data_IF_991636883120
#
_entry.id   IF_991636883120
#
_cell.length_a   1.000
_cell.length_b   1.000
_cell.length_c   1.000
_cell.angle_alpha   90.00
_cell.angle_beta   90.00
_cell.angle_gamma   90.00
#
_symmetry.space_group_name_H-M   'P 1'
#
loop_
_entity.id
_entity.type
_entity.pdbx_description
1 polymer ?
#
# COMPACT_ATOMS: atom_id res chain seq x y z
N UNK A 1 20.89 -15.62 -0.67
CA UNK A 1 20.22 -14.32 0.31
C UNK A 1 18.19 -14.24 -0.34
N UNK A 2 18.03 -13.89 0.94
CA UNK A 2 16.38 -13.64 0.64
C UNK A 2 16.30 -12.64 -0.03
N UNK A 3 15.14 -12.21 -0.45
CA UNK A 3 14.80 -11.06 -1.02
C UNK A 3 14.72 -9.68 0.32
N UNK A 4 14.39 -10.19 1.30
CA UNK A 4 14.72 -8.99 2.33
C UNK A 4 16.00 -8.79 2.72
N UNK A 5 17.06 -9.48 2.78
CA UNK A 5 18.42 -9.65 3.00
C UNK A 5 18.54 -9.22 1.67
N UNK A 6 18.44 -9.37 0.47
CA UNK A 6 19.47 -8.07 -0.85
C UNK A 6 18.26 -6.70 -0.50
N UNK A 7 17.37 -6.21 0.07
CA UNK A 7 16.77 -4.74 0.30
C UNK A 7 17.79 -4.44 1.51
N UNK A 8 18.57 -5.00 2.21
CA UNK A 8 19.04 -4.68 3.66
C UNK A 8 20.75 -4.28 3.02
N UNK A 9 21.05 -5.72 1.90
CA UNK A 9 22.47 -4.73 1.62
C UNK A 9 22.08 -3.60 0.81
N UNK A 10 21.18 -3.32 -0.05
CA UNK A 10 20.89 -2.21 -0.70
C UNK A 10 20.79 -0.98 0.32
N UNK A 11 20.12 -1.00 1.51
CA UNK A 11 19.48 -0.03 3.03
C UNK A 11 21.50 0.46 3.04
N UNK A 12 22.19 -0.78 3.42
CA UNK A 12 23.37 -0.35 3.91
C UNK A 12 24.77 -0.36 2.88
N UNK A 13 24.19 0.15 1.32
CA UNK A 13 24.93 0.42 0.71
C UNK A 13 26.23 -0.91 -0.01
N UNK A 14 25.89 -2.44 0.39
CA UNK A 14 26.59 -3.11 -0.05
C UNK A 14 26.00 -4.13 -1.18
N UNK A 15 24.83 -3.67 -2.02
CA UNK A 15 24.34 -4.80 -2.87
C UNK A 15 24.80 -4.13 -4.19
N UNK A 16 25.48 -5.67 -4.47
CA UNK A 16 25.98 -6.15 -5.56
C UNK A 16 24.88 -6.05 -6.87
N UNK A 17 24.85 -4.87 -7.48
CA UNK A 17 23.72 -4.95 -8.88
C UNK A 17 23.45 -6.11 -9.40
N UNK A 18 24.83 -6.91 -9.92
CA UNK A 18 24.76 -7.84 -10.25
C UNK A 18 23.95 -9.12 -9.91
N UNK A 19 24.19 -9.05 -8.44
CA UNK A 19 23.16 -9.76 -8.07
C UNK A 19 21.77 -10.32 -8.34
N UNK A 20 20.95 -8.97 -9.12
CA UNK A 20 19.94 -9.33 -8.43
C UNK A 20 19.61 -10.01 -10.19
N UNK A 21 20.39 -9.55 -11.10
CA UNK A 21 19.95 -10.07 -12.61
C UNK A 21 20.53 -11.45 -12.68
N UNK A 22 21.30 -12.00 -11.46
CA UNK A 22 21.81 -13.48 -11.42
C UNK A 22 20.70 -14.22 -10.89
N UNK A 23 19.93 -13.67 -10.04
CA UNK A 23 18.63 -13.99 -9.22
C UNK A 23 17.71 -14.14 -10.18
N UNK A 24 17.18 -13.24 -10.52
CA UNK A 24 16.62 -12.93 -11.72
C UNK A 24 16.47 -14.03 -13.34
N UNK A 25 17.41 -14.28 -13.46
CA UNK A 25 18.21 -15.17 -14.30
C UNK A 25 17.62 -16.51 -13.76
N UNK A 26 17.85 -16.70 -12.63
CA UNK A 26 17.88 -18.44 -11.79
C UNK A 26 16.99 -18.37 -11.14
N UNK A 27 15.83 -17.85 -10.64
CA UNK A 27 14.83 -18.27 -9.80
C UNK A 27 13.35 -16.93 -10.42
N UNK A 28 12.77 -17.92 -10.51
CA UNK A 28 10.67 -17.50 -10.92
C UNK A 28 10.53 -17.08 -9.50
N UNK A 29 10.69 -17.44 -8.24
CA UNK A 29 10.71 -16.98 -7.17
C UNK A 29 10.61 -15.48 -7.38
N UNK A 30 11.83 -15.99 -7.25
CA UNK A 30 12.41 -14.28 -6.64
C UNK A 30 11.61 -13.25 -8.03
N UNK A 31 11.48 -13.50 -9.05
CA UNK A 31 10.93 -12.65 -10.39
C UNK A 31 9.41 -12.19 -9.75
N UNK A 32 8.70 -13.28 -9.22
CA UNK A 32 7.28 -13.09 -8.85
C UNK A 32 7.26 -11.88 -7.58
N UNK A 33 8.93 -12.46 -6.64
CA UNK A 33 8.64 -11.50 -5.47
C UNK A 33 9.19 -9.60 -6.15
N UNK A 34 10.09 -9.82 -7.21
CA UNK A 34 10.54 -8.39 -7.57
C UNK A 34 9.33 -7.56 -8.42
N UNK A 35 8.71 -8.22 -9.00
CA UNK A 35 7.73 -7.65 -10.20
C UNK A 35 6.81 -7.03 -9.11
N UNK A 36 6.27 -7.47 -7.54
CA UNK A 36 5.20 -7.16 -6.64
C UNK A 36 6.26 -6.01 -6.04
N UNK A 37 7.16 -6.05 -5.79
CA UNK A 37 7.82 -5.64 -4.90
C UNK A 37 7.88 -3.88 -5.90
N UNK A 38 8.45 -4.53 -7.14
CA UNK A 38 8.95 -3.43 -8.19
C UNK A 38 7.02 -2.31 -8.28
N UNK A 39 6.08 -2.95 -7.83
CA UNK A 39 4.73 -2.07 -8.17
C UNK A 39 4.53 -1.39 -7.41
N UNK A 40 5.02 -2.16 -5.90
CA UNK A 40 4.58 -1.49 -4.73
C UNK A 40 5.84 -0.18 -3.90
N UNK A 41 6.88 -0.71 -4.73
CA UNK A 41 7.97 0.77 -4.12
C UNK A 41 8.26 1.98 -5.06
N UNK A 42 9.47 2.64 -4.46
CA UNK A 42 9.82 4.00 -5.72
C UNK A 42 10.96 3.35 -7.00
N UNK A 43 10.48 2.07 -7.69
CA UNK A 43 11.26 1.63 -8.72
C UNK A 43 11.22 2.61 -9.88
N UNK A 44 12.06 2.79 -10.30
CA UNK A 44 12.40 3.52 -11.43
C UNK A 44 11.44 2.65 -12.90
N UNK A 45 11.07 3.62 -13.97
CA UNK A 45 10.79 2.46 -15.03
C UNK A 45 10.95 1.90 -15.27
N UNK A 46 12.61 2.19 -15.58
CA UNK A 46 13.67 0.87 -16.20
C UNK A 46 13.06 -0.53 -15.30
N UNK A 47 13.62 -0.53 -13.84
CA UNK A 47 13.37 -1.71 -12.56
C UNK A 47 12.11 -2.30 -12.89
N UNK A 48 11.15 -1.50 -13.00
CA UNK A 48 9.42 -2.54 -13.18
C UNK A 48 9.73 -2.51 -14.97
N UNK A 49 9.88 -2.08 -15.91
CA UNK A 49 10.24 -2.57 -17.28
C UNK A 49 11.10 -3.83 -16.97
N UNK A 50 12.19 -4.00 -16.13
CA UNK A 50 13.21 -5.59 -16.37
C UNK A 50 12.37 -6.37 -15.64
N UNK A 51 11.67 -5.84 -14.35
CA UNK A 51 11.19 -7.19 -13.64
C UNK A 51 9.93 -8.01 -14.24
N UNK A 52 8.76 -6.90 -15.04
CA UNK A 52 8.31 -7.40 -16.44
C UNK A 52 8.54 -8.14 -17.26
N UNK A 53 9.73 -8.13 -18.21
CA UNK A 53 10.19 -8.63 -18.78
C UNK A 53 10.60 -9.92 -18.33
N UNK A 54 11.34 -10.36 -16.90
CA UNK A 54 11.76 -11.74 -16.57
C UNK A 54 10.27 -12.02 -15.79
N UNK A 55 9.55 -11.43 -15.81
CA UNK A 55 8.15 -11.91 -15.11
C UNK A 55 7.51 -12.99 -16.82
N UNK A 56 7.58 -12.48 -17.63
CA UNK A 56 6.96 -12.67 -18.85
C UNK A 56 7.85 -14.15 -19.39
N UNK A 57 9.28 -13.85 -19.42
CA UNK A 57 10.07 -15.08 -19.79
C UNK A 57 10.04 -16.60 -18.84
N UNK A 58 9.95 -16.12 -17.81
CA UNK A 58 9.57 -17.53 -17.05
C UNK A 58 7.58 -17.53 -16.91
N UNK A 59 7.38 -16.92 -17.16
CA UNK A 59 6.07 -17.48 -18.01
C UNK A 59 4.77 -17.23 -16.44
N UNK A 60 5.50 -16.04 -15.70
CA UNK A 60 4.67 -16.33 -13.98
C UNK A 60 3.36 -16.13 -14.41
N UNK A 61 2.65 -16.68 -13.55
CA UNK A 61 0.80 -16.31 -13.08
C UNK A 61 0.23 -15.01 -12.53
N UNK A 62 1.29 -14.21 -12.36
CA UNK A 62 1.55 -13.20 -11.01
C UNK A 62 1.51 -12.28 -12.44
N UNK A 63 2.10 -12.48 -13.56
CA UNK A 63 1.78 -11.40 -14.56
C UNK A 63 0.40 -11.50 -15.25
N UNK A 64 0.30 -12.78 -15.71
CA UNK A 64 -1.44 -12.98 -16.30
C UNK A 64 -2.37 -12.47 -15.01
N UNK A 65 -2.15 -12.51 -13.74
CA UNK A 65 -3.37 -11.62 -12.88
C UNK A 65 -3.11 -10.26 -12.85
N UNK A 66 -2.22 -9.37 -13.36
CA UNK A 66 -1.97 -8.42 -13.17
C UNK A 66 -2.38 -7.91 -14.75
N UNK A 67 -2.53 -8.48 -15.72
CA UNK A 67 -3.00 -8.23 -16.72
C UNK A 67 -4.56 -8.29 -16.71
N UNK A 68 -4.93 -9.27 -16.06
CA UNK A 68 -6.26 -9.40 -15.66
C UNK A 68 -6.85 -8.10 -15.06
N UNK A 69 -6.50 -7.62 -13.89
CA UNK A 69 -7.14 -6.10 -12.85
C UNK A 69 -6.71 -5.38 -13.50
N UNK A 70 -5.86 -5.36 -14.64
CA UNK A 70 -5.45 -3.63 -15.55
C UNK A 70 -6.74 -3.97 -16.54
N UNK A 71 -6.84 -4.75 -17.21
CA UNK A 71 -8.27 -4.43 -18.41
C UNK A 71 -9.56 -4.46 -17.89
N UNK A 72 -9.64 -5.09 -16.23
CA UNK A 72 -11.36 -4.93 -15.66
C UNK A 72 -11.10 -3.46 -15.06
N UNK A 73 -9.87 -2.91 -14.99
CA UNK A 73 -9.63 -1.33 -14.02
C UNK A 73 -9.72 -0.14 -15.47
N UNK A 74 -9.42 -0.57 -16.74
CA UNK A 74 -9.28 0.31 -17.53
C UNK A 74 -10.06 0.30 -18.96
N UNK A 75 -10.64 -0.78 -19.59
CA UNK A 75 -12.11 -0.93 -20.33
C UNK A 75 -11.38 -0.46 -21.55
N UNK A 76 -10.52 -0.27 -22.19
CA UNK A 76 -10.15 0.15 -23.65
C UNK A 76 -9.61 1.54 -23.97
N UNK A 77 -9.83 2.35 -22.46
CA UNK A 77 -9.30 3.78 -22.86
C UNK A 77 -8.24 3.64 -23.65
N UNK A 78 -8.27 5.01 -24.59
CA UNK A 78 -6.76 5.05 -25.09
C UNK A 78 -5.48 5.33 -23.94
N UNK A 79 -4.99 4.48 -23.37
CA UNK A 79 -3.57 4.87 -22.95
C UNK A 79 -3.02 5.61 -23.79
N UNK A 80 -2.71 7.03 -23.30
CA UNK A 80 -1.70 7.42 -24.11
C UNK A 80 -0.40 6.84 -24.05
N UNK A 81 0.06 6.81 -25.33
CA UNK A 81 0.94 6.53 -26.09
C UNK A 81 2.66 7.14 -25.36
N UNK A 82 3.19 6.76 -24.42
CA UNK A 82 4.10 7.24 -24.06
C UNK A 82 5.27 6.88 -24.65
N UNK A 83 6.54 7.40 -24.58
CA UNK A 83 7.62 6.57 -25.27
C UNK A 83 8.40 5.98 -24.26
N UNK A 84 8.64 4.54 -24.40
CA UNK A 84 9.36 4.02 -23.61
C UNK A 84 11.00 3.48 -24.01
N UNK A 85 11.09 3.59 -25.67
CA UNK A 85 12.17 3.17 -26.46
C UNK A 85 13.06 3.45 -25.62
N UNK A 86 13.66 3.95 -25.12
CA UNK A 86 14.88 4.31 -24.25
C UNK A 86 15.32 3.26 -23.10
N UNK A 87 14.13 2.89 -22.23
CA UNK A 87 13.74 1.68 -21.37
C UNK A 87 14.04 0.26 -22.08
N UNK A 88 13.26 0.71 -22.85
CA UNK A 88 13.19 -1.16 -23.52
C UNK A 88 14.80 -0.85 -23.85
N UNK A 89 15.42 -0.46 -25.02
CA UNK A 89 16.77 -0.10 -25.10
C UNK A 89 17.42 -0.66 -23.90
N UNK A 90 17.68 0.24 -22.78
CA UNK A 90 18.04 -0.39 -21.43
C UNK A 90 17.83 -1.88 -21.18
N UNK A 91 16.37 -2.34 -21.29
CA UNK A 91 16.11 -4.18 -20.68
C UNK A 91 16.76 -4.73 -22.10
N UNK A 92 16.92 -4.67 -23.10
CA UNK A 92 17.47 -5.46 -24.29
C UNK A 92 18.78 -5.09 -23.83
N UNK A 93 19.45 -4.59 -23.32
CA UNK A 93 21.01 -5.15 -23.13
C UNK A 93 21.36 -6.18 -21.69
N UNK A 94 19.82 -6.32 -21.19
CA UNK A 94 20.38 -7.51 -20.22
C UNK A 94 19.69 -8.63 -20.49
N UNK A 95 18.82 -8.89 -21.63
CA UNK A 95 17.87 -10.20 -22.01
C UNK A 95 17.23 -9.55 -23.21
N UNK A 96 16.81 -10.40 -24.04
CA UNK A 96 15.50 -10.60 -24.65
C UNK A 96 14.41 -11.41 -25.25
N UNK A 97 14.83 -12.24 -24.40
CA UNK A 97 13.68 -13.43 -24.36
C UNK A 97 12.44 -12.89 -23.31
N UNK A 98 11.50 -11.97 -23.80
CA UNK A 98 10.24 -11.58 -23.57
C UNK A 98 9.54 -10.65 -24.60
N UNK A 99 8.07 -10.71 -24.31
CA UNK A 99 7.36 -10.24 -25.50
C UNK A 99 7.08 -8.85 -25.12
N UNK A 100 7.62 -7.62 -26.06
CA UNK A 100 8.18 -6.27 -26.21
C UNK A 100 6.31 -5.47 -26.09
N UNK A 101 6.03 -6.16 -26.61
CA UNK A 101 4.53 -5.60 -26.86
C UNK A 101 3.57 -5.85 -25.66
N UNK A 102 3.67 -7.43 -25.19
CA UNK A 102 2.78 -7.61 -24.02
C UNK A 102 3.61 -6.14 -23.06
N UNK A 103 4.52 -6.12 -22.47
CA UNK A 103 5.35 -5.51 -21.26
C UNK A 103 5.32 -3.87 -21.25
N UNK A 104 5.19 -3.48 -22.82
CA UNK A 104 5.22 -2.37 -23.43
C UNK A 104 3.56 -1.45 -22.62
N UNK A 105 2.23 -2.69 -23.13
CA UNK A 105 1.03 -2.56 -22.85
C UNK A 105 0.76 -2.31 -21.34
N UNK A 106 1.72 -3.39 -20.84
CA UNK A 106 1.62 -3.14 -19.28
C UNK A 106 1.50 -2.42 -18.22
N UNK A 107 3.31 -1.15 -18.79
CA UNK A 107 3.77 -0.08 -18.35
C UNK A 107 2.68 1.06 -18.21
N UNK A 108 2.47 1.07 -19.64
CA UNK A 108 1.24 1.88 -20.56
C UNK A 108 0.06 2.27 -19.46
N UNK A 109 -0.35 0.64 -19.26
CA UNK A 109 -1.48 0.88 -18.34
C UNK A 109 -1.37 1.03 -17.16
N UNK A 110 -0.06 0.85 -16.21
CA UNK A 110 0.52 1.43 -14.87
C UNK A 110 0.84 2.64 -14.59
N UNK A 111 1.11 3.23 -16.27
CA UNK A 111 1.80 4.47 -15.81
C UNK A 111 0.44 5.42 -16.16
N UNK A 112 -0.69 4.95 -16.37
CA UNK A 112 -1.93 5.76 -16.13
C UNK A 112 -3.00 5.61 -15.10
N UNK A 113 -2.83 4.09 -14.67
CA UNK A 113 -3.08 3.92 -13.12
C UNK A 113 -2.56 5.02 -11.68
N UNK A 114 -1.17 4.76 -12.18
CA UNK A 114 -0.38 5.30 -11.61
C UNK A 114 -0.16 7.35 -11.65
N UNK A 115 -0.63 7.43 -12.38
CA UNK A 115 -0.40 9.14 -12.91
C UNK A 115 -1.18 9.78 -11.45
N UNK A 116 -0.58 11.03 -11.18
CA UNK A 116 -0.36 11.94 -10.10
C UNK A 116 -1.49 12.67 -11.03
N UNK A 117 -2.95 13.03 -9.78
CA UNK A 117 -4.35 13.92 -10.39
C UNK A 117 -2.93 15.60 -9.77
N UNK A 118 -3.30 16.28 -10.96
CA UNK A 118 -3.62 17.71 -10.27
C UNK A 118 -4.22 18.09 -8.69
N UNK A 119 -3.03 18.63 -8.20
CA UNK A 119 -3.91 18.96 -6.69
C UNK A 119 -5.24 19.51 -6.84
N UNK A 120 -6.40 19.37 -6.69
CA UNK A 120 -7.37 20.44 -6.20
C UNK A 120 -7.31 21.10 -5.18
N UNK A 121 -7.14 21.98 -5.09
CA UNK A 121 -6.86 23.41 -4.06
C UNK A 121 -7.97 23.57 -2.76
N UNK A 122 -8.59 22.48 -2.75
CA UNK A 122 -9.74 22.22 -1.83
C UNK A 122 -9.22 21.81 -0.32
N UNK A 123 -8.34 22.73 0.35
CA UNK A 123 -7.63 21.93 1.49
C UNK A 123 -8.40 22.47 2.71
N UNK A 124 -9.72 23.22 2.14
CA UNK A 124 -10.85 23.68 3.34
C UNK A 124 -11.29 22.25 4.40
N UNK A 125 -11.23 21.26 4.17
CA UNK A 125 -11.54 20.68 4.45
C UNK A 125 -10.09 19.02 5.26
N UNK A 126 -9.46 19.12 6.29
CA UNK A 126 -8.78 17.70 6.75
C UNK A 126 -9.16 16.72 5.85
N UNK A 127 -9.96 16.06 5.66
CA UNK A 127 -10.71 15.21 4.94
C UNK A 127 -11.11 14.83 3.56
N UNK A 128 -10.86 14.25 2.73
CA UNK A 128 -10.80 13.92 1.52
C UNK A 128 -11.52 12.32 1.47
N UNK A 129 -12.13 12.25 0.36
CA UNK A 129 -12.56 11.27 0.11
C UNK A 129 -12.27 10.92 -1.89
N UNK A 130 -11.71 9.97 -1.80
CA UNK A 130 -11.39 9.29 -3.46
C UNK A 130 -11.85 8.25 -3.54
N UNK A 131 -12.34 8.55 -4.96
CA UNK A 131 -12.89 6.70 -5.44
C UNK A 131 -11.69 6.28 -6.51
N UNK A 132 -11.42 5.59 -6.40
CA UNK A 132 -11.21 4.20 -7.33
C UNK A 132 -11.57 3.19 -7.84
N UNK A 133 -12.02 2.98 -9.30
CA UNK A 133 -12.43 1.29 -9.79
C UNK A 133 -11.44 0.47 -9.27
N UNK A 134 -11.67 -0.41 -8.81
CA UNK A 134 -11.20 -1.68 -8.55
C UNK A 134 -12.10 -2.86 -8.94
N UNK A 135 -11.78 -3.78 -9.66
CA UNK A 135 -12.36 -4.94 -9.48
C UNK A 135 -12.46 -5.77 -8.24
N UNK A 136 -13.82 -6.39 -8.50
CA UNK A 136 -14.15 -6.82 -7.66
C UNK A 136 -13.28 -8.39 -6.65
N UNK A 137 -13.46 -8.89 -7.86
CA UNK A 137 -12.32 -10.31 -8.38
C UNK A 137 -10.64 -9.95 -7.35
N UNK A 138 -10.01 -8.70 -7.71
CA UNK A 138 -9.26 -8.07 -6.85
C UNK A 138 -9.14 -8.40 -5.41
N UNK A 139 -10.35 -7.42 -5.14
CA UNK A 139 -10.78 -7.22 -3.91
C UNK A 139 -11.14 -8.39 -2.89
N UNK A 140 -12.21 -9.73 -3.69
CA UNK A 140 -12.36 -10.96 -3.24
C UNK A 140 -11.01 -11.84 -2.94
N UNK A 141 -9.73 -11.69 -3.65
CA UNK A 141 -8.58 -12.33 -3.76
C UNK A 141 -8.07 -11.56 -2.43
N UNK A 142 -7.82 -10.44 -2.22
CA UNK A 142 -7.11 -9.66 -1.18
C UNK A 142 -7.46 -10.40 0.12
N UNK A 143 -8.90 -10.05 0.38
CA UNK A 143 -9.26 -11.04 1.31
C UNK A 143 -9.39 -11.90 1.86
N UNK A 144 -9.17 -13.25 0.67
CA UNK A 144 -9.01 -14.39 0.95
C UNK A 144 -7.69 -14.87 1.30
N UNK A 145 -6.62 -14.10 0.60
CA UNK A 145 -5.41 -14.24 0.93
C UNK A 145 -5.08 -13.49 2.08
N UNK A 146 -5.67 -13.02 2.97
CA UNK A 146 -5.73 -12.39 4.31
C UNK A 146 -6.01 -12.59 5.31
N UNK A 147 -7.41 -13.48 5.13
CA UNK A 147 -8.04 -13.26 5.87
C UNK A 147 -7.30 -14.28 6.85
N UNK A 148 -6.40 -15.70 6.66
CA UNK A 148 -6.00 -16.50 7.46
C UNK A 148 -4.95 -16.00 8.31
N UNK A 149 -4.62 -14.87 8.01
CA UNK A 149 -3.01 -14.17 8.87
C UNK A 149 -3.62 -13.30 10.05
N UNK A 150 -5.47 -13.01 9.67
CA UNK A 150 -5.74 -12.19 11.15
C UNK A 150 -5.96 -12.13 12.32
N UNK A 151 -5.52 -11.91 13.23
CA UNK A 151 -5.02 -11.75 14.46
C UNK A 151 -5.77 -10.97 15.29
N UNK A 152 -6.47 -11.42 16.33
CA UNK A 152 -7.35 -10.10 17.41
C UNK A 152 -5.97 -9.16 17.36
N UNK A 153 -6.60 -8.02 17.64
CA UNK A 153 -5.73 -6.41 18.06
C UNK A 153 -5.50 -6.98 19.25
N UNK A 154 -3.49 -6.79 19.78
CA UNK A 154 -3.44 -6.68 20.63
C UNK A 154 -2.91 -5.28 21.08
N UNK A 155 -2.54 -4.59 21.87
CA UNK A 155 -1.67 -3.52 22.07
C UNK A 155 -0.69 -3.04 23.31
N UNK A 156 0.05 -2.54 22.76
CA UNK A 156 1.35 -2.11 24.27
C UNK A 156 0.28 -1.06 25.27
N UNK A 157 0.01 -2.07 26.15
CA UNK A 157 -0.93 -1.57 27.26
C UNK A 157 -0.12 -1.58 28.84
N UNK A 158 -0.66 -1.06 29.82
CA UNK A 158 0.35 -1.61 31.07
C UNK A 158 1.19 -2.58 31.08
N UNK A 159 0.21 -3.79 30.54
CA UNK A 159 0.48 -5.05 31.49
C UNK A 159 1.49 -5.63 30.21
N UNK A 160 2.34 -5.11 29.57
CA UNK A 160 3.27 -5.29 28.47
C UNK A 160 2.82 -5.56 26.90
N UNK A 161 4.04 -5.85 25.77
CA UNK A 161 3.02 -6.82 24.41
C UNK A 161 2.42 -7.49 24.69
N UNK A 162 1.71 -7.11 23.52
CA UNK A 162 0.25 -8.30 23.80
C UNK A 162 -1.23 -7.93 24.62
N UNK A 163 -1.03 -7.40 25.14
CA UNK A 163 -2.44 -6.90 26.33
C UNK A 163 -3.58 -6.57 25.48
N UNK A 164 -4.84 -6.70 25.20
CA UNK A 164 -5.85 -6.92 24.46
C UNK A 164 -6.39 -5.29 25.80
N UNK A 165 -6.85 -4.55 25.31
CA UNK A 165 -7.67 -3.33 25.90
C UNK A 165 -8.66 -3.38 25.11
N UNK A 166 -9.89 -3.97 25.45
CA UNK A 166 -11.38 -3.58 24.78
C UNK A 166 -11.65 -1.97 25.08
N UNK A 167 -10.92 -1.59 25.97
CA UNK A 167 -11.64 -0.04 26.11
C UNK A 167 -10.95 0.78 24.94
N UNK A 168 -10.40 0.55 23.86
CA UNK A 168 -9.84 1.50 22.84
C UNK A 168 -10.14 0.10 21.70
N UNK A 169 -10.09 -0.69 21.60
CA UNK A 169 -10.61 -1.69 20.12
C UNK A 169 -10.72 -3.15 20.62
N UNK A 170 -11.23 -3.60 19.76
CA UNK A 170 -12.05 -5.04 19.99
C UNK A 170 -11.84 -6.06 18.51
N UNK A 171 -10.98 -5.59 17.18
CA UNK A 171 -11.04 -5.81 16.48
C UNK A 171 -10.05 -6.93 15.66
N UNK A 172 -9.92 -7.33 14.73
CA UNK A 172 -8.60 -8.07 14.04
C UNK A 172 -7.95 -7.48 13.48
N UNK A 173 -6.73 -7.70 13.08
CA UNK A 173 -5.94 -6.67 11.89
C UNK A 173 -4.53 -8.22 11.69
N UNK A 174 -4.02 -7.49 10.28
CA UNK A 174 -3.40 -8.57 9.67
C UNK A 174 -1.96 -6.83 9.42
N UNK A 175 -0.95 -6.27 10.25
CA UNK A 175 0.13 -5.61 10.03
C UNK A 175 0.95 -6.87 9.26
N UNK A 176 1.16 -5.89 7.58
CA UNK A 176 1.47 -6.98 6.48
C UNK A 176 3.21 -6.93 6.65
N UNK A 177 4.19 -7.78 6.58
CA UNK A 177 5.65 -7.81 6.16
C UNK A 177 5.79 -6.99 5.03
N UNK A 178 7.08 -6.18 5.03
CA UNK A 178 7.26 -5.45 4.19
C UNK A 178 8.80 -6.53 3.93
N UNK A 179 9.12 -6.19 2.72
CA UNK A 179 8.35 -7.35 1.35
C UNK A 179 7.60 -8.30 1.62
N UNK A 180 6.26 -7.88 0.89
CA UNK A 180 5.16 -9.22 0.76
C UNK A 180 4.78 -9.38 -0.64
N UNK A 181 4.04 -10.46 -0.93
CA UNK A 181 3.95 -11.07 -2.35
C UNK A 181 2.58 -11.30 -2.82
N UNK A 182 1.82 -10.13 -2.30
CA UNK A 182 0.19 -10.00 -2.43
C UNK A 182 0.31 -8.89 -3.35
N UNK A 183 0.29 -9.20 -4.79
CA UNK A 183 -0.06 -8.50 -5.72
C UNK A 183 -1.38 -7.50 -5.51
N UNK A 184 -2.45 -8.13 -5.56
CA UNK A 184 -3.66 -6.69 -5.07
C UNK A 184 -3.14 -5.74 -4.18
N UNK A 185 -2.54 -6.00 -2.85
CA UNK A 185 -1.91 -4.89 -2.07
C UNK A 185 -0.81 -3.82 -2.30
N UNK A 186 -0.20 -4.63 -3.47
CA UNK A 186 0.67 -3.40 -4.55
C UNK A 186 0.41 -2.90 -5.10
N UNK A 187 -0.88 -2.82 -5.93
CA UNK A 187 -2.00 -2.47 -6.75
C UNK A 187 -2.60 -1.40 -5.74
N UNK A 188 -3.23 -1.77 -4.61
CA UNK A 188 -3.81 -0.92 -3.56
C UNK A 188 -3.07 -0.07 -3.44
N UNK A 189 -2.06 -0.04 -2.42
CA UNK A 189 -0.76 0.60 -2.00
C UNK A 189 -0.50 1.82 -3.01
N UNK A 190 -0.17 1.12 -3.87
CA UNK A 190 0.55 2.32 -5.13
C UNK A 190 -0.81 3.24 -5.49
N UNK A 191 -1.77 2.65 -5.80
CA UNK A 191 -2.91 3.88 -6.08
C UNK A 191 -3.38 4.75 -4.70
N UNK A 192 -3.68 4.32 -3.18
CA UNK A 192 -3.38 5.29 -2.58
C UNK A 192 -2.17 5.89 -2.34
N UNK A 193 -0.97 5.49 -2.28
CA UNK A 193 0.14 6.75 -2.46
C UNK A 193 -0.44 7.89 -3.55
N UNK A 194 -0.55 7.28 -4.89
CA UNK A 194 -0.60 8.10 -6.02
C UNK A 194 -1.97 9.31 -6.26
N UNK A 195 -3.01 8.50 -5.48
CA UNK A 195 -4.47 9.11 -5.28
C UNK A 195 -4.19 10.72 -4.85
N UNK A 196 -3.28 10.87 -3.99
CA UNK A 196 -2.94 11.61 -2.63
C UNK A 196 -1.56 12.28 -3.27
N UNK A 197 -1.17 12.65 -4.28
CA UNK A 197 0.24 12.78 -4.60
C UNK A 197 1.17 12.64 -3.34
N UNK A 198 1.22 11.43 -3.06
CA UNK A 198 2.40 11.21 -1.82
C UNK A 198 3.21 9.94 -2.16
N UNK A 199 4.65 10.18 -1.53
CA UNK A 199 5.70 9.40 -2.57
C UNK A 199 5.23 8.09 -1.17
N UNK A 200 4.95 6.53 -2.09
CA UNK A 200 5.04 5.45 -1.58
C UNK A 200 6.57 4.98 -0.74
N UNK A 201 7.52 5.66 -0.87
CA UNK A 201 8.97 5.64 -0.08
C UNK A 201 8.88 6.16 1.39
N UNK A 202 7.42 6.79 1.93
CA UNK A 202 6.89 7.65 3.01
C UNK A 202 5.85 6.50 3.81
N UNK A 203 5.27 5.51 2.93
CA UNK A 203 4.60 4.68 3.37
C UNK A 203 4.90 3.43 4.45
N UNK A 204 4.25 3.23 5.55
CA UNK A 204 4.89 2.25 6.10
C UNK A 204 3.96 0.78 5.46
N UNK A 205 4.30 -0.79 6.15
CA UNK A 205 3.50 -1.52 5.54
C UNK A 205 2.42 -1.23 6.23
N UNK A 206 1.55 -1.90 5.02
CA UNK A 206 0.23 -2.03 5.28
C UNK A 206 -0.92 -2.61 5.97
N UNK A 207 -1.46 -2.00 6.99
CA UNK A 207 -2.58 -3.02 7.76
C UNK A 207 -3.99 -3.27 7.50
N UNK A 208 -3.71 -4.73 7.32
CA UNK A 208 -5.81 -5.42 6.80
C UNK A 208 -6.37 -5.18 8.14
N UNK A 209 -7.61 -4.65 7.94
CA UNK A 209 -8.05 -4.67 9.31
C UNK A 209 -9.48 -5.42 8.91
N UNK A 210 -10.06 -6.31 9.84
CA UNK A 210 -11.58 -6.52 9.99
C UNK A 210 -12.38 -6.31 11.37
N UNK A 211 -13.56 -5.68 10.97
CA UNK A 211 -14.46 -5.77 12.54
C UNK A 211 -15.68 -6.58 12.33
N UNK A 212 -15.97 -7.46 13.00
CA UNK A 212 -17.20 -8.10 13.07
C UNK A 212 -18.66 -7.58 13.53
N UNK A 213 -19.67 -7.89 14.14
CA UNK A 213 -20.61 -7.44 14.47
C UNK A 213 -19.99 -7.01 16.20
N UNK A 214 -20.48 -5.84 16.45
CA UNK A 214 -20.17 -4.99 17.50
C UNK A 214 -18.73 -4.72 17.92
N UNK A 215 -17.66 -4.93 16.72
CA UNK A 215 -16.76 -4.60 17.39
C UNK A 215 -16.52 -3.13 16.38
N UNK A 216 -15.71 -3.00 17.03
CA UNK A 216 -15.25 -0.70 17.06
C UNK A 216 -13.86 -0.41 16.66
N UNK A 217 -13.42 0.71 16.90
CA UNK A 217 -12.18 1.13 17.81
C UNK A 217 -12.55 3.02 17.79
N UNK A 218 -12.53 3.02 19.53
CA UNK A 218 -12.47 4.10 19.90
C UNK A 218 -11.75 4.89 19.44
N UNK A 219 -12.42 6.54 19.92
CA UNK A 219 -11.55 8.16 19.65
C UNK A 219 -10.36 7.93 19.50
N UNK A 220 -9.19 8.08 18.56
CA UNK A 220 -7.58 8.12 18.62
C UNK A 220 -7.10 8.71 17.90
N UNK A 221 -5.78 9.18 18.01
CA UNK A 221 -5.05 9.98 17.09
C UNK A 221 -4.12 8.92 16.01
N UNK A 222 -3.66 8.70 14.92
CA UNK A 222 -2.93 8.16 14.21
C UNK A 222 -1.34 8.71 14.55
N UNK A 223 -1.42 10.20 15.06
CA UNK A 223 0.07 11.21 14.79
C UNK A 223 0.51 10.40 16.03
N UNK A 224 2.06 9.93 16.37
CA UNK A 224 2.48 9.06 17.39
C UNK A 224 2.82 10.37 18.71
N UNK A 225 2.23 9.41 19.79
CA UNK A 225 2.70 10.35 21.02
C UNK A 225 3.50 9.68 21.81
N UNK A 226 5.36 10.35 21.86
CA UNK A 226 6.49 9.79 22.39
C UNK A 226 6.35 9.81 23.90
N UNK A 227 5.84 8.40 24.34
CA UNK A 227 5.28 8.37 25.68
C UNK A 227 6.49 7.28 26.28
N UNK A 228 7.08 6.76 25.29
CA UNK A 228 8.18 5.85 25.74
C UNK A 228 9.91 6.09 24.62
N UNK A 229 10.20 5.48 25.16
CA UNK A 229 11.82 5.67 24.33
C UNK A 229 11.94 4.97 23.03
N UNK A 230 11.02 3.38 22.85
CA UNK A 230 11.03 3.00 21.59
C UNK A 230 10.28 3.72 20.53
N UNK A 231 8.99 4.16 21.47
CA UNK A 231 8.31 5.30 20.41
C UNK A 231 9.15 6.35 20.03
N UNK A 232 10.08 7.26 20.59
CA UNK A 232 10.40 8.31 20.58
C UNK A 232 11.75 8.04 18.84
N UNK A 233 12.16 6.76 19.45
CA UNK A 233 13.72 5.67 18.18
C UNK A 233 12.55 6.14 16.58
N UNK A 234 11.21 5.43 16.95
CA UNK A 234 11.14 4.88 15.83
C UNK A 234 10.59 6.24 15.03
N UNK A 235 10.21 7.59 16.32
CA UNK A 235 9.77 8.89 15.47
C UNK A 235 11.10 9.62 14.73
N UNK A 236 12.31 9.27 15.60
CA UNK A 236 13.72 9.59 15.17
C UNK A 236 14.02 9.41 13.91
N UNK A 237 13.81 7.67 13.85
CA UNK A 237 14.37 7.43 12.47
C UNK A 237 13.57 7.36 11.26
N UNK A 238 12.25 7.09 11.62
CA UNK A 238 10.71 7.29 10.23
C UNK A 238 10.49 8.70 10.36
N UNK A 239 10.22 9.82 10.80
CA UNK A 239 9.45 10.81 11.40
C UNK A 239 8.01 10.51 12.05
N UNK A 240 7.11 11.38 11.84
CA UNK A 240 5.59 11.49 12.39
C UNK A 240 4.70 10.73 11.29
N UNK A 241 4.30 9.54 12.11
CA UNK A 241 2.60 9.58 10.81
C UNK A 241 2.18 11.09 10.36
N UNK A 242 2.48 11.24 9.24
CA UNK A 242 1.84 13.23 8.89
C UNK A 242 1.02 12.47 8.44
N UNK A 243 -0.06 11.45 7.80
CA UNK A 243 -1.14 11.27 6.95
C UNK A 243 -1.38 9.78 6.99
N UNK A 244 -2.79 9.76 7.77
CA UNK A 244 -3.47 8.61 7.10
C UNK A 244 -4.52 7.88 5.91
N UNK A 245 -4.47 6.86 5.22
CA UNK A 245 -5.21 6.57 4.44
C UNK A 245 -5.99 5.50 4.70
N UNK A 246 -7.25 5.04 4.57
CA UNK A 246 -8.41 4.19 4.70
C UNK A 246 -8.66 3.92 3.41
N UNK A 247 -8.47 2.64 3.07
CA UNK A 247 -9.63 1.92 2.04
C UNK A 247 -10.60 1.45 2.19
N UNK A 248 -11.49 0.77 1.64
CA UNK A 248 -13.06 0.12 1.83
C UNK A 248 -12.67 -1.09 0.97
N UNK A 249 -12.23 -2.27 1.76
CA UNK A 249 -12.55 -3.50 0.59
C UNK A 249 -13.60 -4.14 0.27
N UNK A 250 -14.90 -3.33 1.10
CA UNK A 250 -16.43 -4.05 1.30
C UNK A 250 -17.05 -2.72 1.83
N UNK A 251 -18.55 -2.71 1.48
CA UNK A 251 -19.87 -2.12 1.66
C UNK A 251 -20.96 -3.19 2.59
N UNK A 252 -20.89 -4.20 2.02
CA UNK A 252 -22.25 -4.98 2.45
C UNK A 252 -22.30 -5.27 4.15
N UNK A 253 -22.41 -4.19 4.79
CA UNK A 253 -22.30 -4.27 6.12
C UNK A 253 -23.45 -2.66 6.88
N UNK A 254 -23.54 -3.07 7.82
CA UNK A 254 -24.53 -2.02 9.04
C UNK A 254 -23.37 -1.46 9.35
N UNK A 255 -23.34 0.18 9.83
CA UNK A 255 -22.52 0.39 10.72
C UNK A 255 -21.30 0.29 10.63
N UNK A 256 -20.22 0.68 11.68
CA UNK A 256 -19.31 0.67 11.09
C UNK A 256 -18.53 1.96 10.06
N UNK A 257 -18.71 2.88 10.49
CA UNK A 257 -18.50 4.35 10.24
C UNK A 257 -17.30 5.16 10.36
N UNK A 258 -16.68 5.53 9.25
CA UNK A 258 -15.36 6.14 10.23
C UNK A 258 -15.48 7.66 10.61
N UNK A 259 -15.60 7.76 12.02
CA UNK A 259 -16.05 9.00 12.48
C UNK A 259 -14.99 9.70 12.99
N UNK A 260 -15.73 11.98 12.41
CA UNK A 260 -14.34 12.39 13.17
C UNK A 260 -15.22 13.38 13.94
N UNK A 261 -14.28 13.38 15.27
CA UNK A 261 -14.90 14.35 16.22
C UNK A 261 -14.65 15.95 15.69
N UNK A 262 -13.85 16.43 15.25
CA UNK A 262 -14.28 17.80 14.59
C UNK A 262 -13.96 17.75 13.45
N UNK A 263 -14.68 18.50 12.22
CA UNK A 263 -15.89 19.24 12.77
C UNK A 263 -16.96 18.18 13.47
N UNK A 264 -16.93 16.76 13.81
CA UNK A 264 -18.34 16.27 13.91
C UNK A 264 -18.89 15.67 12.26
N UNK A 265 -18.05 15.19 11.77
CA UNK A 265 -18.06 14.39 10.31
C UNK A 265 -18.11 12.13 10.25
N UNK A 266 -19.24 11.89 9.74
CA UNK A 266 -19.45 10.27 9.54
C UNK A 266 -19.44 10.00 8.14
N UNK A 267 -18.56 9.08 8.09
CA UNK A 267 -18.14 8.95 6.44
C UNK A 267 -18.38 7.15 6.58
N UNK A 268 -19.75 7.03 5.85
CA UNK A 268 -20.64 5.90 5.55
C UNK A 268 -19.15 5.49 4.24
N UNK A 269 -18.82 4.41 4.94
CA UNK A 269 -17.72 3.16 4.12
C UNK A 269 -18.22 2.61 2.31
N UNK A 270 -17.69 3.00 1.85
CA UNK A 270 -18.24 2.46 -0.13
C UNK A 270 -16.97 1.66 -0.26
N UNK A 271 -17.26 0.55 -0.89
CA UNK A 271 -16.44 -0.62 -1.50
C UNK A 271 -15.17 0.39 -2.86
N UNK A 272 -14.25 0.51 -3.11
CA UNK A 272 -13.51 0.82 -3.54
C UNK A 272 -13.05 2.35 -3.72
N UNK A 273 -13.72 3.03 -2.39
CA UNK A 273 -13.06 4.10 -2.61
C UNK A 273 -12.15 4.42 -1.06
N UNK A 274 -11.61 5.33 -0.64
CA UNK A 274 -10.56 5.67 0.54
C UNK A 274 -10.88 6.86 0.80
N UNK A 275 -10.44 6.77 2.15
CA UNK A 275 -10.59 8.48 2.67
C UNK A 275 -9.08 8.31 3.14
N UNK A 276 -8.98 10.11 2.81
CA UNK A 276 -7.24 10.40 3.58
C UNK A 276 -7.30 11.76 4.47
N UNK A 277 -6.70 11.79 5.47
CA UNK A 277 -6.36 12.94 6.11
C UNK A 277 -5.21 12.94 7.11
N UNK A 278 -4.78 14.49 7.21
CA UNK A 278 -3.95 14.68 7.70
C UNK A 278 -4.02 14.57 9.22
N UNK A 279 -2.57 13.89 10.19
CA UNK A 279 -2.58 14.10 11.22
C UNK A 279 -1.65 14.97 11.87
N UNK A 280 -0.77 15.27 10.85
CA UNK A 280 -0.02 16.60 11.51
C UNK A 280 0.15 17.95 11.02
N UNK A 281 0.31 19.23 11.15
CA UNK A 281 0.61 20.27 10.65
C UNK A 281 2.02 19.97 9.97
N UNK A 282 2.56 20.61 9.06
CA UNK A 282 3.37 21.23 8.34
C UNK A 282 5.11 21.16 9.65
N UNK A 283 4.86 21.54 10.62
CA UNK A 283 5.75 21.28 12.14
C UNK A 283 5.74 19.99 12.59
N UNK A 284 4.99 19.32 11.98
CA UNK A 284 5.17 17.97 12.72
C UNK A 284 4.06 17.97 14.02
N UNK A 285 3.31 19.10 14.59
CA UNK A 285 2.26 19.24 15.27
C UNK A 285 0.90 18.63 15.02
N UNK A 286 0.32 17.66 15.76
CA UNK A 286 -0.97 16.63 15.63
C UNK A 286 -1.70 17.39 15.65
N UNK A 287 -2.84 17.67 14.77
CA UNK A 287 -4.29 18.00 14.10
C UNK A 287 -4.99 17.08 15.23
N UNK A 288 -5.87 18.29 16.03
CA UNK A 288 -7.15 17.67 16.70
C UNK A 288 -8.18 17.52 16.08
N UNK A 289 -8.02 17.71 14.41
CA UNK A 289 -9.39 17.67 13.63
C UNK A 289 -9.10 15.97 13.06
N UNK A 290 -7.82 15.31 13.27
CA UNK A 290 -7.21 14.13 12.89
C UNK A 290 -8.10 13.20 14.00
N UNK A 291 -8.89 13.27 14.94
CA UNK A 291 -9.11 12.72 15.70
C UNK A 291 -10.61 11.75 15.61
N UNK A 292 -10.17 10.69 15.49
CA UNK A 292 -10.99 9.60 14.63
C UNK A 292 -11.63 8.28 15.33
N UNK A 293 -12.90 7.95 15.08
CA UNK A 293 -13.03 6.57 14.97
C UNK A 293 -13.72 5.21 14.41
N UNK A 294 -13.41 3.85 14.38
CA UNK A 294 -14.37 3.04 13.73
C UNK A 294 -15.27 2.98 14.69
N UNK A 295 -16.67 3.55 14.05
CA UNK A 295 -18.35 3.55 14.67
C UNK A 295 -18.48 1.58 14.90
N UNK A 296 -18.89 1.40 15.51
CA UNK A 296 -19.37 0.41 15.88
C UNK A 296 -20.44 -0.98 14.90
N UNK A 297 -19.82 -2.05 14.33
CA UNK A 297 -20.27 -2.37 13.21
C UNK A 297 -21.59 -3.57 13.92
N UNK A 298 -22.45 -3.34 12.90
CA UNK A 298 -24.15 -3.32 13.37
C UNK A 298 -24.49 -4.95 12.94
N UNK A 299 -23.83 -5.15 11.59
CA UNK A 299 -24.36 -6.60 11.12
C UNK A 299 -23.50 -6.34 9.96
N UNK A 300 -23.01 -7.57 9.65
CA UNK A 300 -21.73 -8.14 8.67
C UNK A 300 -20.49 -8.61 8.77
N UNK A 301 -19.43 -7.93 7.96
CA UNK A 301 -17.73 -7.76 8.22
C UNK A 301 -17.27 -6.90 7.56
N UNK A 302 -16.67 -6.23 8.05
CA UNK A 302 -16.35 -4.97 7.56
C UNK A 302 -14.60 -4.98 7.19
N UNK A 303 -13.66 -4.92 5.76
CA UNK A 303 -12.81 -4.89 5.59
C UNK A 303 -11.96 -3.68 5.15
N UNK A 304 -10.81 -3.22 5.85
CA UNK A 304 -10.19 -1.80 5.02
C UNK A 304 -8.68 -2.61 5.29
N UNK A 305 -8.21 -1.62 4.40
CA UNK A 305 -6.63 -1.41 4.08
C UNK A 305 -6.24 -0.10 4.89
N UNK A 306 -5.01 -0.36 5.85
CA UNK A 306 -4.98 0.96 6.51
C UNK A 306 -3.20 1.66 5.97
N UNK A 307 -3.33 2.55 5.43
CA UNK A 307 -1.69 3.39 5.10
C UNK A 307 -1.70 4.34 5.63
N UNK A 308 -0.31 4.46 6.63
CA UNK A 308 0.08 5.69 6.96
C UNK A 308 1.35 5.97 6.44
N UNK A 309 1.47 7.27 6.32
CA UNK A 309 2.57 8.23 5.13
C UNK A 309 3.39 8.39 6.50
N UNK A 310 4.45 8.42 6.83
CA UNK A 310 5.43 9.05 7.35
C UNK A 310 6.39 10.67 6.74
N UNK A 311 6.73 11.45 8.07
CA UNK A 311 6.99 12.20 7.46
C UNK A 311 8.88 12.48 7.05
N UNK A 312 9.45 10.54 7.06
CA UNK A 312 11.07 10.56 6.21
C UNK A 312 10.82 9.24 5.98
N UNK A 313 11.63 8.91 4.63
CA UNK A 313 11.03 7.42 3.82
C UNK A 313 11.19 6.15 4.85
N UNK A 314 10.60 5.23 4.33
CA UNK A 314 10.45 4.21 5.07
C UNK A 314 11.51 3.00 4.13
N UNK A 315 12.83 2.86 4.30
CA UNK A 315 13.89 2.03 3.05
C UNK A 315 13.28 1.02 2.78
N UNK A 316 12.53 -0.01 3.09
CA UNK A 316 11.82 -0.99 2.85
C UNK A 316 10.99 -0.94 1.38
N UNK A 317 10.71 0.39 1.14
CA UNK A 317 9.78 0.48 0.04
C UNK A 317 10.93 1.35 -0.79
N UNK A 318 12.45 0.91 -0.77
CA UNK A 318 13.07 1.22 -2.08
C UNK A 318 13.05 0.03 -2.81
N UNK A 319 13.00 0.33 -4.00
CA UNK A 319 13.32 -1.10 -5.28
C UNK A 319 15.11 -1.19 -5.28
N UNK A 320 15.21 -2.10 -6.02
CA UNK A 320 17.09 -2.75 -6.02
C UNK A 320 17.68 -1.98 -6.95
N UNK A 321 17.42 -1.21 -8.18
CA UNK A 321 18.24 -0.78 -9.40
C UNK A 321 18.28 0.63 -9.75
#
# INVERSE_FOLDING_TARGET
MTFLQLLEQKHFGKLNKNWILDYAKSSADFCTQWLIHSIRSSASQYELALSLSFADKWQLGVLNQLEIYLNEMLNDKNVQSSDYSKTFDLVATVHQDFSLARIELIIQKLDFLFKTKSATDDDKFNLQVHNVKIPQILLDSLIKQTQPHLKDVTLFGVDGPGSKNQNIRNNRHFPTPLPNNILELALIEKLMATSLNESIAHAEPAVILCYKQSQYYHWHYDALYPHNQSIQQQIDQFGQRAKTVIFYLNDDFVGGETEFKKPFTSIKPKQGNMISFNNCDSSGKRLAESIHRGRELQSGEKWIVTLWFRSKPFWLRNAFL
#
